data_IF_270080331823
#
_entry.id   IF_270080331823
#
_cell.length_a   1.000
_cell.length_b   1.000
_cell.length_c   1.000
_cell.angle_alpha   90.00
_cell.angle_beta   90.00
_cell.angle_gamma   90.00
#
_symmetry.space_group_name_H-M   'P 1'
#
loop_
_entity.id
_entity.type
_entity.pdbx_description
1 polymer ?
#
# COMPACT_ATOMS: atom_id res chain seq x y z
N UNK A 1 21.37 11.83 -9.69
CA UNK A 1 21.56 11.71 -9.21
C UNK A 1 20.44 11.30 -8.46
N UNK A 2 21.18 11.29 -8.26
CA UNK A 2 20.86 10.00 -7.08
C UNK A 2 19.23 10.49 -6.78
N UNK A 3 18.84 9.76 -7.43
CA UNK A 3 17.11 9.91 -7.05
C UNK A 3 17.12 8.83 -5.58
N UNK A 4 16.42 10.11 -4.95
CA UNK A 4 15.92 9.54 -3.41
C UNK A 4 14.63 9.12 -3.51
N UNK A 5 14.10 8.96 -4.40
CA UNK A 5 12.63 8.56 -3.92
C UNK A 5 12.80 6.72 -3.72
N UNK A 6 12.13 6.78 -2.91
CA UNK A 6 11.28 5.50 -2.09
C UNK A 6 10.78 4.70 -3.16
N UNK A 7 11.26 3.10 -3.50
CA UNK A 7 10.63 2.81 -4.22
C UNK A 7 10.03 1.63 -3.36
N UNK A 8 9.03 1.98 -2.16
CA UNK A 8 8.48 1.69 -1.51
C UNK A 8 6.96 2.01 -1.28
N UNK A 9 6.14 1.36 -1.45
CA UNK A 9 4.38 1.82 -1.46
C UNK A 9 3.41 0.88 -0.64
N UNK A 10 2.81 2.17 -0.04
CA UNK A 10 1.42 1.26 0.48
C UNK A 10 0.44 1.43 0.13
N UNK A 11 -0.22 0.01 -0.07
CA UNK A 11 -1.51 0.08 0.00
C UNK A 11 -2.23 0.41 1.16
N UNK A 12 -3.20 1.24 0.96
CA UNK A 12 -4.19 1.84 2.05
C UNK A 12 -5.57 1.57 1.86
N UNK A 13 -6.05 0.99 2.94
CA UNK A 13 -7.33 1.25 2.81
C UNK A 13 -7.81 2.56 3.11
N UNK A 14 -9.00 3.04 2.98
CA UNK A 14 -9.55 3.99 3.32
C UNK A 14 -9.88 4.41 4.50
N UNK A 15 -10.12 3.93 5.56
CA UNK A 15 -10.61 4.22 6.28
C UNK A 15 -8.65 4.23 7.39
N UNK A 16 -7.69 4.24 7.04
CA UNK A 16 -6.39 5.25 7.57
C UNK A 16 -5.54 5.97 6.93
N UNK A 17 -6.74 6.51 5.50
CA UNK A 17 -6.55 7.53 4.66
C UNK A 17 -7.23 8.90 5.34
N UNK A 18 -8.56 8.48 5.27
CA UNK A 18 -9.50 9.50 5.71
C UNK A 18 -10.35 8.79 7.19
N UNK A 19 -9.29 9.13 8.68
CA UNK A 19 -9.38 8.32 9.86
C UNK A 19 -10.53 9.30 10.40
N UNK A 20 -11.38 8.59 11.13
CA UNK A 20 -11.96 9.63 12.25
C UNK A 20 -11.63 9.85 13.32
N UNK A 21 -11.67 10.73 13.96
CA UNK A 21 -11.07 11.21 15.15
C UNK A 21 -11.11 9.87 16.13
N UNK A 22 -9.63 10.20 16.82
CA UNK A 22 -9.04 9.09 17.39
C UNK A 22 -8.62 7.48 16.73
N UNK A 23 -8.99 7.31 15.80
CA UNK A 23 -8.20 6.42 14.63
C UNK A 23 -6.89 6.88 14.08
N UNK A 24 -6.38 5.78 13.58
CA UNK A 24 -4.30 5.66 13.28
C UNK A 24 -4.73 6.84 11.25
N UNK A 25 -3.92 7.57 11.76
CA UNK A 25 -3.75 8.38 10.74
C UNK A 25 -2.35 7.75 10.08
N UNK A 26 -2.58 6.66 9.18
CA UNK A 26 -1.83 6.00 7.96
C UNK A 26 -0.64 6.73 7.12
N UNK A 27 -1.76 8.03 6.84
CA UNK A 27 -0.73 8.32 5.27
C UNK A 27 -0.50 9.41 6.28
N UNK A 28 -0.34 9.71 7.73
CA UNK A 28 0.65 10.55 8.36
C UNK A 28 1.66 9.85 8.53
N UNK A 29 1.63 8.62 9.40
CA UNK A 29 2.41 7.93 9.40
C UNK A 29 3.47 7.22 8.71
N UNK A 30 2.98 6.91 6.99
CA UNK A 30 3.53 6.68 5.88
C UNK A 30 3.67 7.43 5.50
N UNK A 31 3.85 9.11 5.23
CA UNK A 31 4.32 9.77 4.29
C UNK A 31 5.43 10.09 5.20
N UNK A 32 5.39 10.44 6.78
CA UNK A 32 6.52 10.58 7.71
C UNK A 32 7.46 9.77 7.70
N UNK A 33 7.50 8.41 7.22
CA UNK A 33 8.57 7.12 6.94
C UNK A 33 8.90 7.14 5.41
N UNK A 34 8.46 7.95 4.42
CA UNK A 34 9.17 8.10 3.52
C UNK A 34 8.52 6.92 2.20
N UNK A 35 7.19 6.97 2.60
CA UNK A 35 6.77 5.15 1.76
C UNK A 35 5.71 6.26 0.96
N UNK A 36 5.39 5.50 -0.61
CA UNK A 36 4.72 6.24 -1.31
C UNK A 36 3.20 5.65 -0.87
N UNK A 37 2.11 6.49 -1.36
CA UNK A 37 0.85 5.67 -0.58
C UNK A 37 -0.24 5.47 -2.17
N UNK A 38 -0.81 4.42 -2.20
CA UNK A 38 -1.64 4.22 -3.01
C UNK A 38 -2.74 3.73 -2.55
N UNK A 39 -4.09 4.67 -2.12
CA UNK A 39 -5.54 4.17 -1.92
C UNK A 39 -6.03 3.46 -2.36
N UNK A 40 -6.71 2.55 -1.66
CA UNK A 40 -7.62 1.38 -2.24
C UNK A 40 -9.08 1.86 -2.42
N UNK A 41 -9.76 1.35 -2.79
CA UNK A 41 -11.47 2.21 -2.94
C UNK A 41 -12.03 1.71 -1.65
N UNK A 42 -13.06 3.02 -1.05
CA UNK A 42 -13.78 2.82 -0.10
C UNK A 42 -14.51 1.50 0.03
N UNK A 43 -14.33 1.16 1.27
CA UNK A 43 -15.54 -0.52 1.69
C UNK A 43 -16.85 -0.27 1.10
N UNK A 44 -17.34 1.04 1.37
CA UNK A 44 -18.62 1.09 1.19
C UNK A 44 -19.04 1.29 -0.17
N UNK A 45 -18.26 1.49 -0.91
CA UNK A 45 -18.62 1.28 -2.60
C UNK A 45 -19.06 -0.53 -2.61
N UNK A 46 -20.48 -0.29 -3.87
CA UNK A 46 -20.82 -1.73 -3.83
C UNK A 46 -19.97 -2.49 -4.77
N UNK A 47 -19.89 -4.05 -5.26
CA UNK A 47 -18.95 -4.60 -5.98
C UNK A 47 -18.81 -4.13 -6.81
N UNK A 48 -20.03 -3.65 -8.22
CA UNK A 48 -20.09 -3.03 -9.35
C UNK A 48 -18.69 -2.18 -9.25
N UNK A 49 -19.18 -0.91 -8.72
CA UNK A 49 -18.53 -0.37 -8.73
C UNK A 49 -16.59 -0.19 -8.45
N UNK A 50 -16.41 -0.91 -7.17
CA UNK A 50 -15.21 -1.07 -6.42
C UNK A 50 -14.59 -2.30 -7.00
N UNK A 51 -14.72 -3.04 -8.36
CA UNK A 51 -14.44 -4.27 -8.62
C UNK A 51 -13.27 -3.39 -10.02
N UNK A 52 -13.92 -2.76 -10.52
CA UNK A 52 -13.10 -2.24 -11.63
C UNK A 52 -11.91 -1.00 -10.81
N UNK A 53 -11.90 0.10 -9.90
CA UNK A 53 -10.78 0.39 -9.35
C UNK A 53 -10.26 -0.65 -8.69
N UNK A 54 -10.49 -1.78 -8.27
CA UNK A 54 -9.37 -2.48 -7.56
C UNK A 54 -8.68 -3.50 -8.84
N UNK A 55 -9.14 -3.55 -10.06
CA UNK A 55 -8.51 -4.38 -11.56
C UNK A 55 -7.42 -3.10 -11.43
N UNK A 56 -7.39 -1.49 -11.56
CA UNK A 56 -6.70 -0.69 -12.15
C UNK A 56 -5.50 -0.28 -10.73
N UNK A 57 -5.72 -0.88 -9.54
CA UNK A 57 -4.74 -1.07 -8.65
C UNK A 57 -4.07 -2.29 -8.85
N UNK A 58 -4.42 -3.10 -8.89
CA UNK A 58 -3.69 -4.70 -9.11
C UNK A 58 -2.98 -4.31 -10.44
N UNK A 59 -3.24 -3.71 -11.56
CA UNK A 59 -2.56 -3.52 -12.59
C UNK A 59 -1.20 -2.42 -12.57
N UNK A 60 -1.63 -1.50 -11.72
CA UNK A 60 -0.45 -0.72 -11.17
C UNK A 60 0.62 -1.06 -10.22
N UNK A 61 -0.01 -1.87 -9.30
CA UNK A 61 0.75 -2.73 -8.48
C UNK A 61 1.77 -3.58 -8.98
N UNK A 62 0.98 -4.41 -10.27
CA UNK A 62 1.90 -5.37 -11.19
C UNK A 62 3.18 -4.76 -11.65
N UNK A 63 2.78 -3.37 -12.43
CA UNK A 63 3.14 -2.59 -13.24
C UNK A 63 4.67 -2.42 -12.32
N UNK A 64 4.35 -1.91 -11.42
CA UNK A 64 5.00 -1.35 -10.45
C UNK A 64 6.55 -2.39 -9.81
N UNK A 65 5.94 -3.20 -9.37
CA UNK A 65 6.65 -4.40 -8.98
C UNK A 65 7.78 -4.95 -10.74
N UNK A 66 7.15 -4.99 -10.91
CA UNK A 66 8.10 -5.32 -12.42
C UNK A 66 9.05 -4.36 -12.43
N UNK A 67 9.07 -3.04 -11.62
CA UNK A 67 9.99 -1.94 -11.74
C UNK A 67 11.11 -1.56 -10.57
N UNK A 68 10.74 -3.31 -9.63
CA UNK A 68 11.60 -3.43 -8.59
C UNK A 68 11.00 -2.68 -6.99
N UNK A 69 9.44 -2.17 -7.16
CA UNK A 69 8.85 -1.45 -6.29
C UNK A 69 8.83 -2.55 -5.62
N UNK A 70 8.73 -2.06 -3.94
CA UNK A 70 8.57 -3.00 -2.79
C UNK A 70 7.03 -2.59 -2.33
N UNK A 71 5.86 -3.24 -1.98
CA UNK A 71 4.35 -3.40 -1.44
C UNK A 71 4.11 -3.89 -0.11
N UNK A 72 3.37 -3.22 0.84
CA UNK A 72 3.06 -3.73 2.08
C UNK A 72 1.38 -3.37 1.77
N UNK A 73 0.62 -3.90 2.83
CA UNK A 73 -0.85 -3.64 2.72
C UNK A 73 -1.46 -3.39 4.00
N UNK A 74 -1.73 -1.93 4.52
CA UNK A 74 -2.05 -0.87 5.26
C UNK A 74 -3.65 -1.32 5.79
N UNK A 75 -4.03 -1.98 6.68
CA UNK A 75 -5.68 -2.43 6.51
C UNK A 75 -5.85 -3.76 5.27
N UNK A 76 -7.06 -3.85 5.55
CA UNK A 76 -7.82 -5.02 4.42
C UNK A 76 -9.10 -4.54 3.74
N UNK A 77 -9.12 -4.65 2.28
CA UNK A 77 -9.85 -4.32 1.61
C UNK A 77 -10.66 -5.80 1.02
N UNK A 78 -11.97 -6.25 0.76
CA UNK A 78 -12.74 -7.02 0.22
C UNK A 78 -11.96 -7.21 -1.23
N UNK A 79 -12.09 -8.16 -2.10
CA UNK A 79 -11.53 -8.59 -3.38
C UNK A 79 -10.51 -7.60 -3.73
N UNK A 80 -9.20 -7.30 -2.97
CA UNK A 80 -8.05 -6.92 -3.28
C UNK A 80 -7.07 -8.33 -4.04
N UNK A 81 -7.25 -9.27 -3.10
CA UNK A 81 -6.76 -10.90 -3.35
C UNK A 81 -7.45 -10.85 -4.46
N UNK A 82 -8.27 -11.44 -4.80
CA UNK A 82 -9.01 -11.81 -6.60
C UNK A 82 -8.16 -10.70 -7.60
N UNK A 83 -8.12 -9.43 -7.10
CA UNK A 83 -7.82 -9.00 -8.04
C UNK A 83 -6.37 -8.57 -8.33
N UNK A 84 -5.74 -9.10 -7.42
CA UNK A 84 -3.83 -9.02 -7.54
C UNK A 84 -3.61 -10.76 -8.32
N UNK A 85 -4.57 -11.50 -7.63
CA UNK A 85 -4.46 -12.95 -8.30
C UNK A 85 -4.45 -13.09 -9.78
N UNK A 86 -5.09 -12.49 -9.94
CA UNK A 86 -5.65 -11.61 -11.88
C UNK A 86 -4.49 -11.44 -12.28
N UNK A 87 -3.96 -10.42 -12.10
CA UNK A 87 -2.83 -10.44 -13.14
C UNK A 87 -1.15 -10.79 -12.45
N UNK A 88 -1.62 -11.93 -11.51
CA UNK A 88 -0.58 -13.06 -11.27
C UNK A 88 0.65 -12.71 -10.00
N UNK A 89 0.02 -11.71 -8.59
CA UNK A 89 0.79 -10.75 -8.03
C UNK A 89 0.11 -11.31 -6.66
N UNK A 90 0.90 -11.98 -5.95
CA UNK A 90 0.48 -11.99 -4.11
C UNK A 90 0.33 -10.93 -3.86
N UNK A 91 -0.66 -11.19 -2.99
CA UNK A 91 -1.18 -10.18 -1.89
C UNK A 91 0.28 -9.87 -0.54
N UNK A 92 0.69 -8.28 -0.42
CA UNK A 92 1.64 -7.59 0.13
C UNK A 92 1.45 -8.36 1.42
N UNK A 93 2.44 -8.40 2.10
CA UNK A 93 2.55 -8.14 3.96
C UNK A 93 2.01 -7.16 3.93
N UNK A 94 0.71 -7.12 5.24
CA UNK A 94 -0.06 -6.12 6.12
C UNK A 94 -0.08 -6.37 6.74
N UNK A 95 -0.78 -5.01 7.78
CA UNK A 95 -1.17 -5.13 8.79
C UNK A 95 -2.53 -3.89 9.06
N UNK A 96 -3.18 -4.53 9.91
CA UNK A 96 -4.23 -3.45 10.60
C UNK A 96 -4.09 -2.89 11.96
N UNK A 97 -3.64 -1.86 11.51
CA UNK A 97 -2.59 -1.18 13.28
C UNK A 97 -3.91 -0.55 13.98
N UNK A 98 -3.96 -0.87 15.03
CA UNK A 98 -4.38 -0.01 15.93
C UNK A 98 -4.05 1.06 16.42
N UNK A 99 -2.92 1.26 16.20
CA UNK A 99 -2.14 2.58 17.12
C UNK A 99 -1.09 2.88 15.85
N UNK A 100 -0.55 4.38 15.97
CA UNK A 100 0.41 4.91 15.30
C UNK A 100 1.75 4.09 15.31
N UNK A 101 1.83 4.14 16.61
CA UNK A 101 3.41 3.12 16.82
C UNK A 101 3.23 2.06 16.21
N UNK A 102 2.37 0.96 16.37
CA UNK A 102 1.90 -0.23 15.78
C UNK A 102 2.83 0.18 14.33
N UNK A 103 1.83 0.74 13.35
CA UNK A 103 2.57 0.83 12.07
C UNK A 103 3.59 1.29 12.03
N UNK A 104 4.43 2.31 12.98
CA UNK A 104 5.61 2.62 12.39
C UNK A 104 6.80 1.58 12.64
N UNK A 105 6.30 0.78 13.55
CA UNK A 105 7.30 -0.89 13.84
C UNK A 105 7.01 -1.31 13.40
N UNK A 106 5.93 -1.73 11.83
CA UNK A 106 5.87 -2.29 11.08
C UNK A 106 6.85 -2.08 9.74
N UNK A 107 6.45 -0.74 10.14
CA UNK A 107 7.68 0.05 8.70
C UNK A 107 9.15 -0.42 9.23
N UNK A 108 8.82 -0.30 10.22
CA UNK A 108 10.51 -0.10 10.83
C UNK A 108 11.07 -1.58 10.49
N UNK A 109 10.10 -2.12 10.42
CA UNK A 109 11.19 -3.99 10.58
C UNK A 109 10.83 -4.24 9.00
N UNK A 110 10.42 -3.15 7.96
CA UNK A 110 10.76 -4.05 6.62
C UNK A 110 11.81 -3.81 5.93
N UNK A 111 12.12 -4.27 4.75
CA UNK A 111 13.48 -3.88 4.30
C UNK A 111 13.41 -3.19 3.62
N UNK A 112 15.05 -2.72 3.62
CA UNK A 112 15.43 -1.58 2.69
C UNK A 112 15.07 -1.46 1.25
N UNK A 113 14.17 -0.41 0.40
CA UNK A 113 15.02 -0.70 -0.92
C UNK A 113 15.88 -1.20 -1.35
N UNK A 114 15.64 -2.17 -1.71
CA UNK A 114 16.84 -2.85 -3.08
C UNK A 114 18.29 -1.19 -3.71
N UNK A 115 19.12 -1.89 -3.62
CA UNK A 115 19.71 -0.64 -3.88
C UNK A 115 20.16 -0.51 -5.71
N UNK A 116 19.65 -1.76 -6.39
CA UNK A 116 18.97 -1.52 -7.76
C UNK A 116 17.77 -0.86 -8.35
N UNK A 117 17.06 -0.88 -6.90
CA UNK A 117 15.85 0.04 -7.21
C UNK A 117 16.89 1.60 -8.08
N UNK A 118 17.34 1.96 -7.52
CA UNK A 118 17.98 3.41 -7.34
C UNK A 118 18.57 3.58 -8.84
N UNK A 119 18.36 4.19 -9.69
CA UNK A 119 18.87 4.99 -10.48
C UNK A 119 20.38 4.37 -11.13
N UNK A 120 20.81 3.75 -11.92
CA UNK A 120 21.83 3.83 -12.26
C UNK A 120 23.08 5.35 -12.92
#
# INVERSE_FOLDING_TARGET
>A
MGDERSYRVALVADRYVNPEPGQVDGLAVLAAAGWGVMQLPDDGYPAQVARPLLAEVAEQVEEFSRRGYGFILVGERDGLAEALAHVGVGVPDGIAPASAAELREFLAAQPAPPATAAPQ
#
